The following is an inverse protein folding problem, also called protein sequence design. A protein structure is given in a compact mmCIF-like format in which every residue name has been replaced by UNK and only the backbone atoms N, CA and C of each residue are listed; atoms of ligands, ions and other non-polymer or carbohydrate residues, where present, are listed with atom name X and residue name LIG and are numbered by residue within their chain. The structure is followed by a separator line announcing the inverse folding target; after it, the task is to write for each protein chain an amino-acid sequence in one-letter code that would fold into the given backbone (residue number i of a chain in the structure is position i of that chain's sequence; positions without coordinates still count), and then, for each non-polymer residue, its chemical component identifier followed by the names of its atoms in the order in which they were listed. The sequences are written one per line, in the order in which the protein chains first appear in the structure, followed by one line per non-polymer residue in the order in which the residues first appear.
data_IF_081572976923
#
_entry.id   IF_081572976923
#
_cell.length_a   1.000
_cell.length_b   1.000
_cell.length_c   1.000
_cell.angle_alpha   90.00
_cell.angle_beta   90.00
_cell.angle_gamma   90.00
#
_symmetry.space_group_name_H-M   'P 1'
#
loop_
_entity.id
_entity.type
_entity.pdbx_description
1 polymer ?
#
# COMPACT_ATOMS: atom_id res chain seq x y z
N UNK A 1 0.51 -28.58 52.54
CA UNK A 1 1.20 -27.40 51.50
C UNK A 1 1.23 -27.55 50.45
N UNK A 2 0.83 -26.84 49.38
CA UNK A 2 0.98 -26.97 47.84
C UNK A 2 1.68 -26.56 47.48
N UNK A 3 2.61 -26.50 46.76
CA UNK A 3 3.87 -25.65 46.40
C UNK A 3 3.26 -25.27 44.65
N UNK A 4 3.00 -23.75 44.38
CA UNK A 4 2.67 -23.40 43.17
C UNK A 4 4.07 -23.57 42.44
N UNK A 5 3.82 -23.76 40.91
CA UNK A 5 4.48 -23.32 39.72
C UNK A 5 5.30 -22.13 39.79
N UNK A 6 6.38 -21.52 39.18
CA UNK A 6 6.65 -20.33 38.91
C UNK A 6 6.48 -20.36 37.62
N UNK A 7 5.51 -19.56 36.94
CA UNK A 7 5.67 -18.92 35.56
C UNK A 7 6.37 -18.43 35.22
N UNK A 8 7.24 -18.57 34.18
CA UNK A 8 8.12 -17.60 33.69
C UNK A 8 7.67 -17.16 32.02
N UNK A 9 7.52 -16.05 32.53
CA UNK A 9 6.83 -15.38 30.91
C UNK A 9 8.03 -15.22 29.98
N UNK A 10 7.90 -15.57 28.85
CA UNK A 10 9.16 -15.09 28.29
C UNK A 10 8.98 -13.14 27.64
N UNK A 11 10.24 -12.80 27.99
CA UNK A 11 10.03 -11.53 28.00
C UNK A 11 10.61 -11.50 26.58
N UNK A 12 9.96 -10.44 25.48
CA UNK A 12 10.34 -10.32 24.11
C UNK A 12 11.54 -9.02 24.39
N UNK A 13 12.29 -8.88 23.77
CA UNK A 13 13.02 -7.85 23.82
C UNK A 13 13.64 -7.67 22.35
N UNK A 14 13.24 -6.59 21.39
CA UNK A 14 13.18 -6.08 20.18
C UNK A 14 14.23 -5.41 19.80
N UNK A 15 15.39 -6.16 19.35
CA UNK A 15 16.59 -5.50 18.62
C UNK A 15 16.54 -4.62 17.20
N UNK A 16 15.54 -3.75 17.17
CA UNK A 16 16.11 -2.61 16.20
C UNK A 16 17.22 -1.53 16.46
N UNK A 17 18.14 -1.61 15.33
CA UNK A 17 18.86 -0.96 15.33
C UNK A 17 19.87 -0.11 16.34
N UNK A 18 20.70 -0.85 16.69
CA UNK A 18 22.30 -0.25 17.26
C UNK A 18 22.98 -1.26 16.90
N UNK A 19 23.49 -0.86 15.57
CA UNK A 19 25.00 -0.79 15.56
C UNK A 19 25.46 -0.83 13.87
N UNK A 20 25.19 0.39 13.64
CA UNK A 20 25.94 1.22 12.49
C UNK A 20 25.97 2.87 12.72
N UNK A 21 27.33 2.20 13.61
CA UNK A 21 28.70 3.42 13.41
C UNK A 21 29.94 2.80 12.72
N UNK A 22 30.21 3.20 11.76
CA UNK A 22 31.20 3.26 10.99
C UNK A 22 32.04 3.26 12.55
N UNK A 23 33.61 2.79 12.29
CA UNK A 23 34.90 3.08 12.29
C UNK A 23 36.35 1.78 11.64
N UNK A 24 36.49 3.02 10.65
CA UNK A 24 37.41 2.15 9.83
C UNK A 24 38.62 2.70 10.10
N UNK A 25 39.51 1.93 10.49
CA UNK A 25 41.04 2.34 10.42
C UNK A 25 42.14 1.25 10.44
N UNK A 26 42.89 1.35 9.13
CA UNK A 26 43.74 0.53 8.97
C UNK A 26 45.17 0.82 9.63
N UNK A 27 45.88 -0.40 9.98
CA UNK A 27 46.94 -0.04 11.05
C UNK A 27 47.88 -1.09 10.91
N UNK A 28 48.72 -0.86 10.02
CA UNK A 28 49.73 -2.55 9.43
C UNK A 28 51.56 -1.69 10.05
N UNK A 29 51.58 -2.74 10.75
CA UNK A 29 53.19 -3.09 11.11
C UNK A 29 53.46 -4.58 11.55
N UNK A 30 54.83 -4.81 10.45
CA UNK A 30 55.50 -6.12 11.14
C UNK A 30 56.30 -6.25 11.72
N UNK A 31 56.72 -7.80 12.04
CA UNK A 31 58.16 -7.96 12.45
C UNK A 31 57.88 -9.68 12.40
N UNK A 32 59.16 -10.19 11.78
CA UNK A 32 59.69 -11.48 12.03
C UNK A 32 60.09 -11.99 12.92
N UNK A 33 60.37 -13.05 13.59
CA UNK A 33 61.55 -13.85 14.23
C UNK A 33 60.98 -14.89 14.88
N UNK A 34 61.87 -16.05 14.56
CA UNK A 34 61.77 -16.98 15.13
C UNK A 34 62.74 -18.09 16.03
N UNK A 35 62.30 -19.97 16.48
CA UNK A 35 62.42 -20.42 16.70
C UNK A 35 62.30 -21.33 18.02
N UNK A 36 61.85 -22.84 17.94
CA UNK A 36 62.02 -23.86 18.95
C UNK A 36 61.58 -24.16 20.44
N UNK A 37 60.59 -24.50 20.32
CA UNK A 37 60.75 -25.83 21.05
C UNK A 37 60.90 -26.00 22.61
N UNK A 38 59.47 -26.16 23.11
CA UNK A 38 59.85 -27.29 24.68
C UNK A 38 57.80 -27.55 24.53
N UNK A 39 57.99 -29.05 25.11
CA UNK A 39 57.20 -30.08 25.02
C UNK A 39 56.28 -29.46 26.91
N UNK A 40 55.21 -29.23 26.85
CA UNK A 40 54.24 -29.15 28.06
C UNK A 40 52.68 -29.14 27.64
N UNK A 41 51.75 -29.58 28.80
CA UNK A 41 50.77 -29.86 29.07
C UNK A 41 49.87 -29.98 28.56
N UNK A 42 48.87 -31.24 27.71
CA UNK A 42 47.26 -31.09 27.17
C UNK A 42 46.63 -30.56 28.02
N UNK A 43 46.23 -28.92 27.28
CA UNK A 43 44.90 -28.56 28.38
C UNK A 43 44.13 -28.57 27.09
N UNK A 44 42.58 -29.19 27.03
CA UNK A 44 41.64 -29.01 26.02
C UNK A 44 40.81 -27.69 25.98
N UNK A 45 41.55 -26.66 25.48
CA UNK A 45 40.56 -25.73 25.11
C UNK A 45 40.20 -25.91 24.09
N UNK A 46 38.74 -26.28 23.95
CA UNK A 46 38.50 -26.39 22.55
C UNK A 46 37.36 -25.05 22.35
N UNK A 47 38.47 -24.38 21.22
CA UNK A 47 38.23 -23.10 20.62
C UNK A 47 36.97 -23.22 20.02
N UNK A 48 35.85 -22.74 20.57
CA UNK A 48 34.57 -22.51 20.42
C UNK A 48 34.69 -21.73 19.05
N UNK A 49 35.01 -22.63 17.58
CA UNK A 49 34.43 -21.81 16.24
C UNK A 49 33.79 -21.06 16.02
N UNK A 50 33.32 -19.68 16.38
CA UNK A 50 32.13 -18.80 15.70
C UNK A 50 31.65 -19.41 14.27
N UNK A 51 30.91 -20.47 14.63
CA UNK A 51 30.13 -20.71 13.15
C UNK A 51 29.26 -19.17 13.19
N UNK A 52 29.94 -18.70 12.08
CA UNK A 52 29.46 -17.42 10.91
C UNK A 52 29.82 -18.19 9.42
N UNK A 53 29.77 -19.35 9.40
CA UNK A 53 29.34 -20.21 8.41
C UNK A 53 28.54 -19.33 7.43
N UNK A 54 28.99 -18.67 6.16
CA UNK A 54 28.02 -17.57 5.71
C UNK A 54 27.12 -18.43 5.07
N UNK A 55 26.00 -18.43 5.63
CA UNK A 55 24.82 -19.35 5.07
C UNK A 55 23.51 -18.61 4.06
N UNK A 56 24.39 -17.93 2.75
CA UNK A 56 23.95 -16.79 1.64
C UNK A 56 23.17 -18.31 0.83
N UNK A 57 23.25 -19.41 1.73
CA UNK A 57 22.17 -20.75 1.07
C UNK A 57 20.84 -20.62 2.35
N UNK A 58 20.41 -20.43 3.30
CA UNK A 58 19.49 -20.29 4.07
C UNK A 58 18.48 -19.50 3.86
N UNK A 59 17.57 -19.22 2.71
CA UNK A 59 16.53 -18.88 2.05
C UNK A 59 15.57 -19.93 2.91
N UNK A 60 14.91 -19.42 3.85
CA UNK A 60 14.06 -20.44 4.16
C UNK A 60 12.74 -20.48 3.36
N UNK A 61 12.51 -22.18 2.65
CA UNK A 61 11.68 -21.94 1.31
C UNK A 61 10.04 -21.36 1.33
N UNK A 62 10.01 -21.09 2.65
CA UNK A 62 8.31 -20.79 2.63
C UNK A 62 8.36 -19.66 3.44
N UNK A 63 9.24 -18.73 3.26
CA UNK A 63 8.91 -17.34 4.34
C UNK A 63 8.94 -16.26 3.32
N UNK A 64 7.97 -15.72 2.78
CA UNK A 64 8.10 -13.93 2.19
C UNK A 64 9.21 -13.33 2.32
N UNK A 65 10.17 -12.63 1.42
CA UNK A 65 10.75 -11.95 1.46
C UNK A 65 10.20 -10.18 2.01
N UNK A 66 10.77 -9.62 2.88
CA UNK A 66 9.99 -8.85 3.57
C UNK A 66 9.78 -7.78 2.86
N UNK A 67 9.85 -7.54 1.06
CA UNK A 67 9.30 -6.71 0.11
C UNK A 67 8.56 -7.11 -0.57
N UNK A 68 8.53 -8.41 -0.48
CA UNK A 68 7.12 -9.60 -0.88
C UNK A 68 5.88 -8.94 0.47
N UNK A 69 6.22 -9.40 1.49
CA UNK A 69 5.36 -8.38 2.96
C UNK A 69 4.72 -7.39 2.37
N UNK A 70 5.93 -6.43 2.18
CA UNK A 70 5.37 -5.27 2.02
C UNK A 70 4.11 -4.66 0.80
N UNK A 71 4.69 -5.64 -0.38
CA UNK A 71 3.58 -5.40 -1.82
C UNK A 71 2.57 -6.14 -1.78
N UNK A 72 2.20 -7.03 -0.79
CA UNK A 72 1.25 -7.88 -0.45
C UNK A 72 0.48 -7.05 0.66
N UNK A 73 0.96 -6.28 1.48
CA UNK A 73 0.33 -4.99 2.57
C UNK A 73 0.01 -4.14 2.00
N UNK A 74 0.36 -3.70 0.65
CA UNK A 74 0.15 -2.02 0.54
C UNK A 74 -1.17 -2.80 -0.58
N UNK A 75 -1.02 -4.06 -1.46
CA UNK A 75 -2.20 -4.66 -2.21
C UNK A 75 -3.29 -5.23 -1.59
N UNK A 76 -3.70 -5.07 -0.25
CA UNK A 76 -4.37 -5.80 0.86
C UNK A 76 -5.40 -4.44 1.25
N UNK A 77 -4.42 -3.28 1.20
CA UNK A 77 -4.33 -1.95 1.99
C UNK A 77 -5.82 -1.32 0.38
N UNK A 78 -5.02 -1.45 -0.72
CA UNK A 78 -5.57 -0.76 -1.77
C UNK A 78 -7.02 -1.77 -1.65
N UNK A 79 -7.19 -2.95 -1.71
CA UNK A 79 -8.49 -3.73 -1.53
C UNK A 79 -9.45 -3.08 -1.09
N UNK A 80 -9.02 -2.96 0.86
CA UNK A 80 -9.66 -2.54 1.25
C UNK A 80 -10.25 -1.08 1.31
N UNK A 81 -9.12 -0.01 0.77
CA UNK A 81 -10.10 1.54 0.44
C UNK A 81 -10.96 1.30 -0.83
N UNK A 82 -10.62 0.43 -1.87
CA UNK A 82 -11.66 0.37 -2.79
C UNK A 82 -12.73 -0.36 -2.45
N UNK A 83 -12.96 -1.82 -1.74
CA UNK A 83 -14.25 -2.49 -1.42
C UNK A 83 -15.24 -0.96 -0.20
N UNK A 84 -14.17 -0.33 0.26
CA UNK A 84 -15.01 0.36 1.28
C UNK A 84 -15.37 1.89 0.21
N UNK A 85 -15.00 2.53 -0.38
CA UNK A 85 -15.49 3.06 -1.49
C UNK A 85 -16.85 2.59 -1.83
N UNK A 86 -16.78 1.88 -2.87
CA UNK A 86 -17.30 0.90 -3.40
C UNK A 86 -18.82 0.44 -3.03
N UNK A 87 -18.68 0.25 -1.88
CA UNK A 87 -19.67 0.02 -0.30
C UNK A 87 -20.34 1.50 -0.73
N UNK A 88 -19.99 2.34 -0.04
CA UNK A 88 -20.39 3.85 0.22
C UNK A 88 -21.19 4.50 -0.99
N UNK A 89 -20.75 4.11 -1.91
CA UNK A 89 -21.29 3.99 -3.73
C UNK A 89 -22.13 3.67 -3.89
N UNK A 90 -22.65 2.66 -3.77
CA UNK A 90 -23.48 1.63 -4.01
C UNK A 90 -24.91 1.85 -3.33
N UNK A 91 -24.18 1.94 -1.81
CA UNK A 91 -25.42 1.71 -0.70
C UNK A 91 -26.67 3.21 -1.09
N UNK A 92 -27.58 3.27 -0.01
CA UNK A 92 -28.33 4.14 0.08
C UNK A 92 -28.16 5.62 0.73
N UNK A 93 -26.75 5.46 0.52
CA UNK A 93 -26.03 7.17 0.93
C UNK A 93 -26.07 8.52 0.08
N UNK A 94 -26.42 9.34 1.42
CA UNK A 94 -26.71 10.76 0.12
C UNK A 94 -25.53 11.23 -0.81
N UNK A 95 -26.34 12.05 -1.58
CA UNK A 95 -25.51 12.45 -3.03
C UNK A 95 -24.07 12.89 -2.56
N UNK A 96 -24.07 13.69 -1.68
CA UNK A 96 -23.07 14.47 -1.01
C UNK A 96 -21.93 13.11 -0.62
N UNK A 97 -22.09 11.94 -0.16
CA UNK A 97 -21.48 11.28 0.55
C UNK A 97 -20.65 10.41 -0.60
N UNK A 98 -21.79 10.09 -1.70
CA UNK A 98 -21.14 9.74 -2.85
C UNK A 98 -20.26 10.55 -3.77
N UNK A 99 -20.34 12.17 -3.23
CA UNK A 99 -18.98 12.70 -4.15
C UNK A 99 -18.17 12.53 -3.15
N UNK A 100 -18.13 13.01 -2.21
CA UNK A 100 -16.94 12.67 -1.53
C UNK A 100 -16.48 11.40 -1.40
N UNK A 101 -17.05 9.71 -1.52
CA UNK A 101 -16.29 9.18 -1.78
C UNK A 101 -15.61 8.75 -3.46
N UNK A 102 -16.71 9.39 -3.89
CA UNK A 102 -15.85 9.17 -5.68
C UNK A 102 -14.33 10.30 -6.03
N UNK A 103 -14.39 11.29 -4.92
CA UNK A 103 -13.48 12.19 -4.73
C UNK A 103 -12.09 11.70 -4.03
N UNK A 104 -12.58 10.66 -3.34
CA UNK A 104 -11.66 10.08 -2.89
C UNK A 104 -10.67 8.67 -3.49
N UNK A 105 -11.34 8.30 -3.78
CA UNK A 105 -11.32 7.46 -5.38
C UNK A 105 -10.33 8.37 -6.09
N UNK A 106 -11.12 9.50 -7.07
CA UNK A 106 -10.16 10.23 -7.69
C UNK A 106 -8.79 10.52 -7.09
N UNK A 107 -8.41 10.61 -5.76
CA UNK A 107 -7.32 11.06 -5.36
C UNK A 107 -6.51 9.35 -5.40
N UNK A 108 -7.17 8.38 -4.95
CA UNK A 108 -6.16 7.03 -5.00
C UNK A 108 -5.90 7.23 -6.51
N UNK A 109 -6.55 7.31 -7.27
CA UNK A 109 -5.94 6.85 -8.90
C UNK A 109 -5.19 8.06 -9.12
N UNK A 110 -4.48 8.67 -8.72
CA UNK A 110 -3.54 9.68 -8.66
C UNK A 110 -2.33 8.87 -8.63
N UNK A 111 -2.64 7.69 -7.91
CA UNK A 111 -1.30 6.95 -8.09
C UNK A 111 -1.19 5.57 -9.22
N UNK A 112 -0.06 5.65 -9.99
CA UNK A 112 -0.33 4.82 -11.21
C UNK A 112 -0.20 3.60 -10.48
N UNK A 113 0.26 3.04 -8.96
CA UNK A 113 0.58 1.70 -8.82
C UNK A 113 -1.30 1.26 -8.65
N UNK A 114 -1.76 2.07 -7.93
CA UNK A 114 -3.62 2.13 -7.61
C UNK A 114 -3.96 1.69 -8.52
N UNK A 115 -3.84 2.52 -9.96
CA UNK A 115 -4.47 2.31 -11.19
C UNK A 115 -4.06 0.89 -11.87
N UNK A 116 -2.60 0.65 -11.56
CA UNK A 116 -2.39 -0.49 -12.22
C UNK A 116 -3.07 -2.17 -11.52
N UNK A 117 -3.11 -2.12 -9.68
CA UNK A 117 -3.82 -2.84 -9.22
C UNK A 117 -5.14 -2.74 -9.49
N UNK A 118 -5.93 -2.01 -9.70
CA UNK A 118 -7.51 -1.33 -9.91
C UNK A 118 -7.70 -2.88 -11.80
N UNK A 119 -6.79 -2.37 -12.31
CA UNK A 119 -6.40 -3.40 -13.82
C UNK A 119 -6.26 -4.68 -13.27
N UNK A 120 -5.15 -5.11 -12.52
CA UNK A 120 -4.82 -6.34 -12.50
C UNK A 120 -5.67 -7.22 -12.00
N UNK A 121 -6.87 -6.58 -10.87
CA UNK A 121 -7.72 -6.94 -10.23
C UNK A 121 -9.31 -7.07 -11.05
N UNK A 122 -9.38 -7.18 -12.18
CA UNK A 122 -10.44 -6.47 -12.78
C UNK A 122 -11.56 -5.49 -12.12
N UNK A 123 -11.02 -4.48 -11.44
CA UNK A 123 -12.15 -3.45 -10.59
C UNK A 123 -12.98 -2.85 -11.12
N UNK A 124 -12.46 -2.67 -12.22
CA UNK A 124 -12.41 -1.16 -13.52
C UNK A 124 -14.54 -1.45 -13.48
N UNK A 125 -14.48 -2.76 -13.68
CA UNK A 125 -16.45 -2.62 -13.66
C UNK A 125 -16.93 -2.30 -12.84
N UNK A 126 -16.58 -3.01 -11.81
CA UNK A 126 -16.99 -2.58 -10.09
C UNK A 126 -16.99 -0.95 -9.88
N UNK A 127 -15.98 -0.35 -10.40
CA UNK A 127 -15.76 1.07 -10.35
C UNK A 127 -16.69 1.54 -11.16
N UNK A 128 -17.12 1.42 -12.58
CA UNK A 128 -18.33 2.01 -13.32
C UNK A 128 -19.73 1.77 -13.29
N UNK A 129 -19.92 1.02 -12.65
CA UNK A 129 -20.62 0.02 -11.97
C UNK A 129 -21.30 0.82 -10.37
N UNK A 130 -20.66 1.15 -9.31
CA UNK A 130 -20.40 2.29 -9.01
C UNK A 130 -20.66 3.64 -8.73
N UNK A 131 -20.63 4.26 -10.02
CA UNK A 131 -20.57 5.30 -10.90
C UNK A 131 -21.56 5.37 -11.56
N UNK A 132 -22.52 4.23 -12.20
CA UNK A 132 -23.84 4.35 -12.71
C UNK A 132 -25.03 5.21 -12.68
N UNK A 133 -25.21 5.86 -10.99
CA UNK A 133 -26.39 6.56 -10.65
C UNK A 133 -25.36 7.70 -11.18
N UNK A 134 -24.30 8.06 -11.38
CA UNK A 134 -23.85 9.60 -11.57
C UNK A 134 -24.79 10.00 -12.64
N UNK A 135 -25.23 9.46 -13.34
CA UNK A 135 -26.12 10.59 -14.54
C UNK A 135 -27.19 11.28 -14.11
N UNK A 136 -27.84 10.70 -12.52
CA UNK A 136 -28.72 11.55 -11.96
C UNK A 136 -28.84 13.03 -11.18
N UNK A 137 -27.56 12.92 -10.73
CA UNK A 137 -26.76 14.13 -10.08
C UNK A 137 -25.90 14.73 -11.11
N UNK A 138 -25.54 15.64 -11.05
CA UNK A 138 -24.80 16.82 -11.77
C UNK A 138 -23.33 16.72 -10.71
N UNK A 139 -23.31 16.92 -9.65
CA UNK A 139 -22.06 17.05 -8.69
C UNK A 139 -21.25 15.87 -8.76
N UNK A 140 -22.33 14.63 -8.93
CA UNK A 140 -21.90 13.04 -8.80
C UNK A 140 -21.22 13.23 -9.89
N UNK A 141 -22.05 13.17 -11.53
CA UNK A 141 -21.28 13.53 -12.44
C UNK A 141 -19.95 14.11 -12.82
N UNK A 142 -19.77 15.14 -11.88
CA UNK A 142 -18.58 15.43 -12.40
C UNK A 142 -17.55 14.73 -11.63
N UNK A 143 -17.45 14.39 -10.29
CA UNK A 143 -16.92 13.58 -9.55
C UNK A 143 -15.99 12.45 -10.52
N UNK A 144 -17.34 11.58 -10.84
CA UNK A 144 -17.27 10.57 -12.13
C UNK A 144 -16.00 10.91 -13.09
N UNK A 145 -16.73 11.96 -13.71
CA UNK A 145 -15.93 11.95 -14.85
C UNK A 145 -14.44 12.67 -14.43
N UNK A 146 -14.16 12.91 -13.39
CA UNK A 146 -12.80 13.01 -13.05
C UNK A 146 -12.22 11.18 -12.96
N UNK A 147 -13.00 10.89 -11.80
CA UNK A 147 -12.35 9.59 -12.02
C UNK A 147 -12.24 8.79 -13.00
N UNK A 148 -13.16 8.72 -14.14
CA UNK A 148 -12.61 7.91 -15.52
C UNK A 148 -11.62 8.67 -16.32
N UNK A 149 -11.77 10.39 -16.25
CA UNK A 149 -10.31 10.74 -16.57
C UNK A 149 -9.14 10.28 -16.13
N UNK A 150 -8.80 10.19 -14.58
CA UNK A 150 -7.72 9.96 -14.17
C UNK A 150 -7.34 8.57 -14.31
N UNK A 151 -8.43 7.41 -14.10
CA UNK A 151 -8.22 5.89 -14.82
C UNK A 151 -7.82 6.14 -16.40
N UNK A 152 -7.77 7.06 -16.96
CA UNK A 152 -8.06 7.13 -18.26
C UNK A 152 -6.28 7.67 -18.79
N UNK A 153 -5.51 8.12 -17.95
CA UNK A 153 -4.15 8.94 -18.24
C UNK A 153 -3.08 7.67 -18.35
N UNK A 154 -3.16 6.62 -18.36
CA UNK A 154 -2.25 5.44 -18.56
C UNK A 154 -2.06 4.60 -20.16
N UNK A 155 -1.45 4.75 -20.66
CA UNK A 155 -1.23 4.02 -21.82
C UNK A 155 -2.02 2.35 -22.29
N UNK A 156 -2.13 2.09 -20.98
CA UNK A 156 -3.05 0.77 -20.95
C UNK A 156 -4.62 1.25 -21.12
N UNK A 157 -5.19 0.57 -22.60
CA UNK A 157 -6.26 1.05 -22.45
C UNK A 157 -7.19 0.29 -21.57
N UNK A 158 -8.04 0.78 -20.97
CA UNK A 158 -9.41 0.18 -20.05
C UNK A 158 -10.14 -0.65 -20.52
N UNK A 159 -10.26 -1.68 -20.02
CA UNK A 159 -11.63 -2.63 -21.18
C UNK A 159 -12.82 -2.31 -20.62
N UNK A 160 -13.65 -1.41 -21.71
CA UNK A 160 -14.71 -0.74 -21.68
C UNK A 160 -15.98 -1.73 -22.05
N UNK A 161 -17.01 -2.31 -20.71
CA UNK A 161 -17.76 -2.86 -20.97
C UNK A 161 -19.24 -1.66 -21.78
N UNK A 162 -20.28 -2.37 -22.10
CA UNK A 162 -21.23 -1.89 -23.09
C UNK A 162 -22.15 -1.11 -22.00
N UNK A 163 -21.91 -1.32 -20.39
CA UNK A 163 -22.29 -0.70 -19.20
C UNK A 163 -21.68 0.57 -18.57
N UNK A 164 -20.72 0.68 -19.04
CA UNK A 164 -19.91 1.93 -18.60
C UNK A 164 -19.72 2.92 -19.99
N UNK A 165 -19.51 1.95 -21.39
CA UNK A 165 -20.02 2.97 -22.56
C UNK A 165 -21.62 3.85 -22.23
N UNK A 166 -22.92 3.21 -21.84
CA UNK A 166 -23.70 3.57 -21.22
C UNK A 166 -23.70 4.97 -20.88
N UNK A 167 -23.01 4.90 -19.42
CA UNK A 167 -23.00 5.95 -18.10
C UNK A 167 -22.23 6.86 -19.39
N UNK A 168 -20.75 6.64 -19.72
CA UNK A 168 -19.38 7.72 -20.06
C UNK A 168 -20.54 8.43 -21.68
N UNK A 169 -21.82 7.63 -22.23
CA UNK A 169 -22.54 8.49 -23.09
C UNK A 169 -23.66 9.42 -21.95
N UNK A 170 -24.30 8.90 -20.94
CA UNK A 170 -25.37 9.59 -20.16
C UNK A 170 -24.51 11.43 -19.79
N UNK A 171 -22.88 10.74 -19.12
CA UNK A 171 -22.34 11.61 -18.51
C UNK A 171 -21.87 12.64 -20.14
N UNK A 172 -21.66 12.37 -20.86
CA UNK A 172 -21.45 13.63 -22.26
C UNK A 172 -22.34 14.69 -22.46
N UNK A 173 -24.05 13.78 -22.12
CA UNK A 173 -24.97 14.49 -22.57
C UNK A 173 -25.45 15.56 -21.70
N UNK A 174 -24.94 15.57 -20.67
CA UNK A 174 -25.22 16.54 -19.10
C UNK A 174 -24.37 17.78 -20.03
N UNK A 175 -25.42 18.66 -20.97
CA UNK A 175 -24.88 19.74 -20.91
C UNK A 175 -25.18 20.73 -20.78
N UNK A 176 -25.87 21.27 -19.14
CA UNK A 176 -26.41 21.92 -19.12
C UNK A 176 -26.07 21.10 -17.03
N UNK A 177 -25.29 21.99 -16.33
CA UNK A 177 -24.71 22.60 -15.40
C UNK A 177 -26.51 23.08 -14.90
N UNK A 178 -27.49 22.02 -14.15
CA UNK A 178 -28.56 22.81 -13.49
C UNK A 178 -27.73 23.34 -12.39
N UNK A 179 -28.53 24.93 -12.03
CA UNK A 179 -28.32 26.10 -11.59
C UNK A 179 -28.88 25.37 -10.33
N UNK A 180 -28.79 24.81 -9.30
CA UNK A 180 -29.72 24.40 -8.66
C UNK A 180 -29.81 25.97 -8.38
N UNK A 181 -31.31 25.97 -7.35
CA UNK A 181 -31.68 27.80 -6.62
C UNK A 181 -31.27 28.21 -5.96
N UNK A 182 -30.79 27.08 -5.00
CA UNK A 182 -29.70 27.69 -3.68
C UNK A 182 -28.26 28.11 -4.61
N UNK A 183 -27.39 27.49 -5.41
CA UNK A 183 -26.26 28.16 -6.46
C UNK A 183 -26.71 29.39 -7.10
N UNK A 184 -27.88 29.39 -7.58
CA UNK A 184 -28.33 30.77 -8.22
C UNK A 184 -28.35 31.67 -6.51
N UNK A 185 -29.09 31.63 -5.99
CA UNK A 185 -28.78 32.38 -4.51
C UNK A 185 -27.67 32.64 -3.93
N UNK A 186 -26.49 32.26 -4.30
CA UNK A 186 -25.20 32.29 -3.57
C UNK A 186 -24.59 32.92 -4.68
N UNK A 187 -25.03 32.75 -6.09
CA UNK A 187 -24.26 33.16 -7.08
C UNK A 187 -24.79 35.03 -7.51
N UNK A 188 -25.66 35.03 -6.85
CA UNK A 188 -26.64 36.79 -6.59
C UNK A 188 -26.24 37.44 -5.43
N UNK A 189 -25.61 36.38 -4.16
CA UNK A 189 -25.75 37.21 -2.95
C UNK A 189 -24.01 37.42 -3.17
N UNK A 190 -23.35 37.19 -4.13
CA UNK A 190 -21.52 37.68 -4.44
C UNK A 190 -21.39 38.22 -5.77
N UNK A 191 -22.67 38.97 -5.78
CA UNK A 191 -23.26 40.40 -7.30
C UNK A 191 -23.66 41.71 -6.14
N UNK A 192 -23.95 41.60 -4.83
CA UNK A 192 -24.12 42.89 -4.45
C UNK A 192 -23.08 43.33 -3.21
#
# INVERSE_FOLDING_TARGET
KFVAPKERRPVYQHKWTENDEDENESGSEGAAGGRVGVAGPVTSKQQRIPIYKSNEGARVHKVKEAHQCLESGEHDDFKQDIEYILSTMKGDSSANIKCLSAISLARKCVSPEFRQFIRSEGLVSNVFKGLAEAANDQNLALCASTVIYLMSRDFISIPVDAHSLRLLSQLLRIEKLEQNEEQKKYATMVSL
#
